data_IF_098743010514
#
_entry.id   IF_098743010514
#
_cell.length_a   1.000
_cell.length_b   1.000
_cell.length_c   1.000
_cell.angle_alpha   90.00
_cell.angle_beta   90.00
_cell.angle_gamma   90.00
#
_symmetry.space_group_name_H-M   'P 1'
#
loop_
_entity.id
_entity.type
_entity.pdbx_description
1 polymer ?
#
# COMPACT_ATOMS: atom_id res chain seq x y z
N UNK A 1 0.23 0.37 -12.07
CA UNK A 1 0.48 1.39 -12.78
C UNK A 1 -0.52 3.07 -11.60
N UNK A 2 -1.66 2.73 -11.94
CA UNK A 2 -2.69 3.59 -11.12
C UNK A 2 -2.39 3.82 -9.92
N UNK A 3 -2.12 3.00 -8.82
CA UNK A 3 -1.06 3.22 -7.01
C UNK A 3 -0.58 4.38 -7.63
N UNK A 4 0.53 4.24 -7.97
CA UNK A 4 2.62 5.34 -8.33
C UNK A 4 1.22 6.49 -8.57
N UNK A 5 0.62 6.63 -9.66
CA UNK A 5 0.20 7.76 -10.16
C UNK A 5 -0.75 8.32 -9.00
N UNK A 6 -1.38 7.83 -8.11
CA UNK A 6 -2.18 8.46 -7.06
C UNK A 6 -1.81 9.10 -5.90
N UNK A 7 -0.41 8.23 -6.07
CA UNK A 7 0.74 8.42 -4.60
C UNK A 7 1.28 9.69 -5.04
N UNK A 8 1.37 10.21 -6.68
CA UNK A 8 2.33 11.39 -7.01
C UNK A 8 1.16 12.12 -7.05
N UNK A 9 0.53 12.27 -7.14
CA UNK A 9 -1.06 13.05 -7.21
C UNK A 9 -1.35 13.16 -6.15
N UNK A 10 -1.17 12.70 -5.09
CA UNK A 10 -1.32 12.92 -3.30
C UNK A 10 -0.31 13.64 -3.31
N UNK A 11 1.06 13.75 -3.44
CA UNK A 11 2.20 14.36 -2.96
C UNK A 11 2.57 16.10 -3.97
N UNK A 12 1.87 16.11 -4.81
CA UNK A 12 1.13 17.33 -5.59
C UNK A 12 0.67 18.18 -4.55
N UNK A 13 -0.78 17.31 -4.49
CA UNK A 13 -1.78 18.25 -3.61
C UNK A 13 -1.40 18.88 -2.26
N UNK A 14 -0.47 17.95 -1.58
CA UNK A 14 -0.38 18.07 -0.68
C UNK A 14 1.13 19.42 -0.53
N UNK A 15 1.84 19.57 -1.72
CA UNK A 15 2.36 20.93 -1.98
C UNK A 15 4.06 20.26 -1.94
N UNK A 16 4.45 18.84 -1.36
CA UNK A 16 5.29 18.21 -0.75
C UNK A 16 6.26 18.04 -1.81
N UNK A 17 5.68 17.83 -2.96
CA UNK A 17 6.56 17.06 -3.99
C UNK A 17 7.16 16.15 -3.91
N UNK A 18 8.17 15.81 -4.14
CA UNK A 18 8.80 14.04 -4.08
C UNK A 18 9.26 14.15 -2.67
N UNK A 19 9.48 14.99 -1.46
CA UNK A 19 9.73 15.32 -0.28
C UNK A 19 8.71 14.11 0.15
N UNK A 20 7.65 14.27 -0.23
CA UNK A 20 6.01 13.98 0.58
C UNK A 20 6.12 12.32 0.09
N UNK A 21 6.69 11.60 -1.06
CA UNK A 21 6.31 10.58 -1.38
C UNK A 21 6.87 9.36 -0.40
N UNK A 22 7.70 9.54 0.55
CA UNK A 22 8.08 8.79 1.41
C UNK A 22 7.34 8.98 2.80
N UNK A 23 6.99 9.60 2.78
CA UNK A 23 5.58 10.04 4.15
C UNK A 23 4.18 9.70 3.65
N UNK A 24 3.82 9.49 2.34
CA UNK A 24 2.78 8.82 1.97
C UNK A 24 2.57 7.68 2.08
N UNK A 25 3.93 6.77 1.44
CA UNK A 25 3.76 5.43 1.64
C UNK A 25 3.85 4.98 3.29
N UNK A 26 4.72 5.41 3.99
CA UNK A 26 4.72 5.10 5.62
C UNK A 26 3.80 5.26 5.78
N UNK A 27 2.55 6.20 5.90
CA UNK A 27 1.29 6.20 5.98
C UNK A 27 0.55 5.10 5.99
N UNK A 28 0.69 4.68 4.56
CA UNK A 28 -0.15 3.93 3.86
C UNK A 28 -0.32 2.75 4.38
N UNK A 29 1.15 2.11 4.51
CA UNK A 29 1.87 0.92 5.01
C UNK A 29 1.98 0.51 6.40
N UNK A 30 2.01 1.91 7.51
CA UNK A 30 2.50 1.56 9.10
C UNK A 30 1.74 0.09 9.37
N UNK A 31 0.31 -0.01 9.43
CA UNK A 31 -0.22 -0.50 9.96
C UNK A 31 0.12 -2.31 9.74
N UNK A 32 0.26 -2.73 8.33
CA UNK A 32 0.48 -3.31 7.47
C UNK A 32 2.21 -3.83 7.79
N UNK A 33 3.20 -3.42 7.94
CA UNK A 33 4.48 -3.33 8.43
C UNK A 33 4.49 -3.59 9.92
N UNK A 34 3.91 -3.52 10.46
CA UNK A 34 3.39 -3.77 12.32
C UNK A 34 2.90 -5.24 12.01
N UNK A 35 2.00 -5.25 11.15
CA UNK A 35 1.06 -6.90 11.30
C UNK A 35 2.20 -7.84 10.73
N UNK A 36 2.61 -7.52 9.58
CA UNK A 36 3.47 -8.67 8.58
C UNK A 36 4.79 -9.50 9.37
N UNK A 37 5.13 -8.62 10.22
CA UNK A 37 6.44 -9.43 10.78
C UNK A 37 5.39 -10.78 11.92
N UNK A 38 4.61 -10.34 11.90
CA UNK A 38 3.93 -12.00 13.29
C UNK A 38 3.42 -12.91 12.56
N UNK A 39 2.91 -12.22 11.09
CA UNK A 39 2.02 -13.29 10.30
C UNK A 39 3.02 -14.25 9.30
N UNK A 40 3.17 -15.56 9.48
CA UNK A 40 4.04 -16.49 8.83
C UNK A 40 3.94 -16.97 7.49
N UNK A 41 2.44 -16.91 7.20
CA UNK A 41 2.07 -17.12 6.12
C UNK A 41 1.76 -16.26 4.75
N UNK A 42 2.32 -15.01 5.11
CA UNK A 42 2.10 -13.90 4.24
C UNK A 42 3.40 -13.39 2.67
N UNK A 43 2.67 -13.91 1.54
CA UNK A 43 3.59 -14.34 0.63
C UNK A 43 3.78 -12.66 -0.31
N UNK A 44 2.68 -11.97 -0.37
CA UNK A 44 2.61 -10.87 -1.07
C UNK A 44 1.84 -9.80 -0.23
N UNK A 45 2.04 -8.35 -0.25
CA UNK A 45 1.25 -7.27 0.19
C UNK A 45 0.52 -6.31 -1.46
N UNK A 46 -0.14 -6.71 -1.85
CA UNK A 46 -0.91 -5.65 -2.86
C UNK A 46 -1.52 -4.36 -2.19
N UNK A 47 -0.84 -3.17 -3.41
CA UNK A 47 -1.55 -2.12 -2.89
C UNK A 47 -1.56 -1.20 -4.19
N UNK A 48 -3.36 -1.07 -4.43
CA UNK A 48 -4.05 -0.55 -5.36
C UNK A 48 -4.26 0.69 -5.29
N UNK A 49 -5.09 1.66 -6.26
CA UNK A 49 -5.06 2.94 -6.06
C UNK A 49 -6.22 3.40 -4.82
N UNK A 50 -7.14 2.41 -4.71
CA UNK A 50 -8.52 2.14 -3.59
C UNK A 50 -7.74 2.54 -1.94
N UNK A 51 -6.42 1.95 -1.82
CA UNK A 51 -5.95 1.71 -0.70
C UNK A 51 -5.52 3.23 -0.54
N UNK A 52 -4.36 3.46 -1.97
CA UNK A 52 -4.13 4.93 -1.85
C UNK A 52 -4.70 6.24 -1.56
N UNK A 53 -6.26 6.03 -2.11
CA UNK A 53 -6.96 7.03 -1.92
C UNK A 53 -8.00 6.60 -0.75
N UNK A 54 -7.23 5.65 0.11
CA UNK A 54 -8.28 5.56 1.88
C UNK A 54 -9.46 5.05 1.50
N UNK A 55 -9.73 4.21 0.37
CA UNK A 55 -10.84 3.45 0.54
C UNK A 55 -11.38 1.80 0.82
N UNK A 56 -9.78 1.36 1.15
CA UNK A 56 -9.24 0.28 1.66
C UNK A 56 -7.97 -0.27 1.94
N UNK A 57 -8.15 -1.01 2.75
CA UNK A 57 -6.80 -1.60 3.48
C UNK A 57 -6.09 -2.07 2.78
N UNK A 58 -4.38 -2.35 2.86
CA UNK A 58 -3.84 -3.24 1.74
C UNK A 58 -3.96 -4.82 1.86
N UNK A 59 -4.35 -5.43 0.86
CA UNK A 59 -4.44 -6.63 0.49
C UNK A 59 -3.50 -7.75 1.24
N UNK A 60 -3.80 -8.59 2.15
CA UNK A 60 -2.00 -9.47 2.15
C UNK A 60 -2.54 -10.71 1.04
N UNK A 61 -1.54 -11.12 0.75
CA UNK A 61 -1.86 -12.63 0.11
C UNK A 61 -1.24 -13.63 0.45
N UNK A 62 -1.68 -14.74 1.10
CA UNK A 62 -0.92 -15.93 1.84
C UNK A 62 -0.60 -17.00 1.11
N UNK A 63 0.71 -17.65 1.28
CA UNK A 63 1.24 -18.90 1.30
C UNK A 63 0.32 -20.25 0.92
N UNK A 64 -0.57 -20.18 -0.26
CA UNK A 64 -1.10 -21.45 -0.24
C UNK A 64 -2.49 -20.82 -1.23
N UNK A 65 -3.05 -19.51 -1.25
CA UNK A 65 -4.02 -19.49 -1.83
C UNK A 65 -2.75 -18.59 -3.45
N UNK A 66 -2.73 -19.60 -3.76
CA UNK A 66 -2.60 -19.27 -5.61
C UNK A 66 -4.06 -19.11 -5.83
N UNK A 67 -4.49 -18.16 -6.12
CA UNK A 67 -5.99 -17.90 -6.63
C UNK A 67 -6.58 -18.22 -7.56
N UNK A 68 -7.85 -19.45 -7.35
CA UNK A 68 -8.55 -19.87 -8.64
C UNK A 68 -8.92 -18.48 -9.18
N UNK A 69 -8.66 -18.25 -10.18
CA UNK A 69 -8.88 -17.06 -11.19
C UNK A 69 -10.26 -17.47 -12.04
#
# INVERSE_FOLDING_TARGET
EDALEAIAKKAIARKTGARGLRSIVEGLLLDTMFDVPTETDIAEVVVDKDVVEGRKDPVRVHKGKEEAA
#
